data_IF_789617553623
#
_entry.id   IF_789617553623
#
_cell.length_a   1.000
_cell.length_b   1.000
_cell.length_c   1.000
_cell.angle_alpha   90.00
_cell.angle_beta   90.00
_cell.angle_gamma   90.00
#
_symmetry.space_group_name_H-M   'P 1'
#
loop_
_entity.id
_entity.type
_entity.pdbx_description
1 polymer ?
#
# COMPACT_ATOMS: atom_id res chain seq x y z
N UNK A 1 31.94 47.09 -39.75
CA UNK A 1 31.31 47.58 -38.41
C UNK A 1 29.76 46.39 -39.01
N UNK A 2 29.66 46.38 -39.80
CA UNK A 2 28.41 44.40 -39.98
C UNK A 2 28.88 43.47 -40.08
N UNK A 3 30.66 42.96 -40.02
CA UNK A 3 30.59 41.62 -39.96
C UNK A 3 30.65 41.14 -38.68
N UNK A 4 31.15 41.90 -37.22
CA UNK A 4 30.88 41.68 -35.91
C UNK A 4 28.91 41.50 -35.38
N UNK A 5 28.19 41.90 -36.32
CA UNK A 5 27.29 41.86 -35.69
C UNK A 5 26.49 40.83 -36.47
N UNK A 6 27.29 40.36 -37.53
CA UNK A 6 26.42 39.03 -38.18
C UNK A 6 27.22 37.88 -37.58
N UNK A 7 28.12 37.89 -37.03
CA UNK A 7 28.98 36.89 -35.93
C UNK A 7 28.38 36.50 -34.92
N UNK A 8 27.62 37.87 -34.01
CA UNK A 8 27.35 38.28 -33.13
C UNK A 8 25.96 37.61 -33.11
N UNK A 9 25.30 37.93 -33.62
CA UNK A 9 24.05 36.99 -34.34
C UNK A 9 23.98 35.95 -34.48
N UNK A 10 24.92 35.28 -34.93
CA UNK A 10 25.44 33.59 -35.53
C UNK A 10 25.73 32.75 -33.54
N UNK A 11 26.53 33.48 -33.37
CA UNK A 11 26.75 32.85 -31.81
C UNK A 11 25.68 33.07 -31.09
N UNK A 12 24.38 34.00 -30.96
CA UNK A 12 23.38 34.22 -30.50
C UNK A 12 22.01 32.89 -30.72
N UNK A 13 22.22 32.86 -31.94
CA UNK A 13 21.10 32.08 -32.77
C UNK A 13 21.97 30.30 -31.83
N UNK A 14 23.14 29.95 -31.97
CA UNK A 14 23.96 28.92 -31.69
C UNK A 14 23.25 28.76 -30.04
N UNK A 15 23.41 29.67 -28.94
CA UNK A 15 23.33 29.60 -27.83
C UNK A 15 21.86 29.58 -27.69
N UNK A 16 21.19 30.50 -28.37
CA UNK A 16 19.47 30.18 -28.17
C UNK A 16 19.22 28.43 -28.54
N UNK A 17 19.74 28.00 -29.77
CA UNK A 17 19.40 26.50 -30.55
C UNK A 17 19.99 25.36 -29.32
N UNK A 18 21.37 25.87 -28.39
CA UNK A 18 21.63 24.77 -27.44
C UNK A 18 21.19 24.78 -26.36
N UNK A 19 20.36 25.82 -25.70
CA UNK A 19 19.53 26.39 -24.66
C UNK A 19 18.11 25.40 -24.95
N UNK A 20 17.44 25.88 -25.75
CA UNK A 20 16.20 25.08 -26.91
C UNK A 20 16.31 23.50 -26.57
N UNK A 21 17.95 23.04 -27.03
CA UNK A 21 17.71 21.78 -26.84
C UNK A 21 18.11 21.09 -25.31
N UNK A 22 18.79 21.96 -25.15
CA UNK A 22 18.96 21.24 -23.31
C UNK A 22 17.57 21.78 -22.68
N UNK A 23 16.94 22.30 -22.77
CA UNK A 23 15.30 22.48 -22.39
C UNK A 23 14.30 21.56 -22.84
N UNK A 24 14.81 20.99 -24.00
CA UNK A 24 13.71 20.10 -24.95
C UNK A 24 14.06 19.06 -24.23
N UNK A 25 15.54 18.28 -24.05
CA UNK A 25 16.13 17.10 -23.37
C UNK A 25 15.52 16.76 -21.79
N UNK A 26 15.26 17.83 -21.00
CA UNK A 26 15.15 17.81 -20.07
C UNK A 26 13.74 17.95 -19.45
N UNK A 27 12.85 18.46 -20.63
CA UNK A 27 11.27 18.25 -20.53
C UNK A 27 11.37 16.67 -20.46
N UNK A 28 11.44 16.19 -22.07
CA UNK A 28 11.52 14.67 -22.38
C UNK A 28 12.08 13.48 -20.82
N UNK A 29 13.23 13.81 -20.73
CA UNK A 29 13.99 13.10 -19.08
C UNK A 29 12.82 13.43 -18.14
N UNK A 30 12.22 14.17 -17.70
CA UNK A 30 11.24 14.59 -16.87
C UNK A 30 10.06 13.78 -17.03
N UNK A 31 9.70 13.69 -18.30
CA UNK A 31 8.21 13.19 -18.85
C UNK A 31 8.28 11.49 -18.46
N UNK A 32 9.66 11.07 -19.03
CA UNK A 32 10.03 9.71 -18.92
C UNK A 32 10.05 9.25 -17.41
N UNK A 33 10.49 10.02 -16.21
CA UNK A 33 10.42 9.61 -15.21
C UNK A 33 9.25 10.00 -14.77
N UNK A 34 8.23 10.83 -15.44
CA UNK A 34 7.01 10.42 -14.42
C UNK A 34 6.14 9.38 -15.03
N UNK A 35 6.34 9.42 -16.36
CA UNK A 35 5.39 7.85 -16.86
C UNK A 35 5.92 6.37 -16.26
N UNK A 36 7.21 6.56 -15.80
CA UNK A 36 8.04 5.41 -15.03
C UNK A 36 7.12 5.27 -14.24
N UNK A 37 7.50 6.25 -13.23
CA UNK A 37 6.63 7.04 -11.56
C UNK A 37 5.53 5.80 -11.89
N UNK A 38 4.38 6.35 -13.00
CA UNK A 38 2.87 6.92 -13.03
C UNK A 38 2.68 5.13 -13.24
N UNK A 39 3.45 4.57 -13.79
CA UNK A 39 3.62 2.77 -14.33
C UNK A 39 3.90 1.91 -13.06
N UNK A 40 4.92 2.20 -12.25
CA UNK A 40 5.50 1.54 -11.75
C UNK A 40 4.08 1.49 -9.91
N UNK A 41 3.69 2.80 -10.04
CA UNK A 41 2.36 2.95 -8.97
C UNK A 41 1.37 2.35 -9.19
N UNK A 42 1.17 2.41 -10.45
CA UNK A 42 -0.60 1.22 -11.08
C UNK A 42 -0.16 0.08 -10.93
N UNK A 43 1.03 -0.51 -10.86
CA UNK A 43 1.48 -2.15 -10.96
C UNK A 43 1.22 -2.33 -9.08
N UNK A 44 1.81 -1.31 -8.39
CA UNK A 44 1.79 -1.35 -6.77
C UNK A 44 0.20 -1.67 -6.42
N UNK A 45 -0.27 -0.49 -7.03
CA UNK A 45 -2.14 -0.35 -6.47
C UNK A 45 -2.69 -1.22 -7.02
N UNK A 46 -2.61 -2.08 -7.91
CA UNK A 46 -3.23 -3.55 -8.77
C UNK A 46 -2.82 -4.56 -8.28
N UNK A 47 -1.65 -4.79 -7.68
CA UNK A 47 -0.80 -6.24 -6.81
C UNK A 47 -1.76 -5.96 -5.54
N UNK A 48 -1.41 -4.83 -4.31
CA UNK A 48 -2.23 -4.67 -3.38
C UNK A 48 -3.38 -4.65 -3.26
N UNK A 49 -4.46 -4.37 -4.38
CA UNK A 49 -5.81 -4.53 -5.09
C UNK A 49 -6.38 -6.14 -4.96
N UNK A 50 -5.27 -7.01 -5.92
CA UNK A 50 -5.12 -8.18 -5.82
C UNK A 50 -5.49 -8.88 -4.50
N UNK A 51 -3.96 -8.74 -3.61
CA UNK A 51 -3.89 -9.31 -3.12
C UNK A 51 -5.04 -9.40 -1.98
N UNK A 52 -5.27 -8.21 -1.67
CA UNK A 52 -6.21 -8.21 -0.62
C UNK A 52 -7.23 -8.85 -0.74
N UNK A 53 -8.07 -8.38 -2.41
CA UNK A 53 -9.38 -9.24 -2.61
C UNK A 53 -9.14 -10.15 -2.45
N UNK A 54 -7.58 -11.42 -2.65
CA UNK A 54 -7.50 -12.98 -2.76
C UNK A 54 -7.31 -13.46 -0.93
N UNK A 55 -7.10 -12.37 -0.30
CA UNK A 55 -7.02 -12.63 1.29
C UNK A 55 -8.49 -12.67 1.36
N UNK A 56 -9.56 -11.26 0.92
CA UNK A 56 -10.76 -11.58 1.52
C UNK A 56 -11.82 -12.92 1.67
N UNK A 57 -11.15 -13.18 -0.32
CA UNK A 57 -11.92 -14.44 -0.42
C UNK A 57 -11.45 -15.96 -0.32
N UNK A 58 -10.23 -15.96 0.38
CA UNK A 58 -9.70 -16.79 1.54
C UNK A 58 -10.49 -17.10 2.84
N UNK A 59 -10.15 -15.58 3.71
CA UNK A 59 -11.40 -15.14 4.74
C UNK A 59 -12.47 -15.64 4.50
N UNK A 60 -13.17 -15.67 3.30
CA UNK A 60 -14.94 -15.74 3.43
C UNK A 60 -15.02 -17.35 2.83
N UNK A 61 -14.41 -18.36 2.20
CA UNK A 61 -14.43 -19.32 2.04
C UNK A 61 -13.84 -20.09 3.19
N UNK A 62 -12.67 -19.32 4.15
CA UNK A 62 -12.66 -20.39 5.53
C UNK A 62 -13.62 -20.00 6.11
N UNK A 63 -14.37 -19.20 5.98
CA UNK A 63 -15.45 -18.62 6.80
C UNK A 63 -17.04 -19.57 6.43
N UNK A 64 -16.94 -20.30 5.39
CA UNK A 64 -17.96 -20.91 4.80
C UNK A 64 -17.48 -22.70 4.77
N UNK A 65 -16.47 -22.73 5.26
CA UNK A 65 -15.88 -24.33 5.18
C UNK A 65 -15.77 -24.59 6.80
N UNK A 66 -16.14 -23.56 7.68
CA UNK A 66 -16.29 -24.00 8.96
C UNK A 66 -16.05 -25.33 9.47
N UNK A 67 -14.96 -26.13 9.98
CA UNK A 67 -15.21 -27.42 10.33
C UNK A 67 -15.91 -27.34 11.49
N UNK A 68 -17.15 -28.31 11.53
CA UNK A 68 -18.11 -28.33 12.65
C UNK A 68 -17.14 -28.35 14.02
N UNK A 69 -17.81 -27.93 15.37
CA UNK A 69 -16.79 -27.01 16.17
C UNK A 69 -16.07 -28.62 17.19
N UNK A 70 -15.62 -29.63 16.79
CA UNK A 70 -15.17 -31.03 17.28
C UNK A 70 -13.67 -31.00 17.12
N UNK A 71 -12.89 -30.72 16.06
CA UNK A 71 -11.52 -31.07 15.92
C UNK A 71 -10.84 -29.98 17.12
N UNK A 72 -9.94 -30.60 17.58
CA UNK A 72 -9.05 -29.93 18.05
C UNK A 72 -8.15 -28.40 16.84
N UNK A 73 -8.92 -27.16 17.08
CA UNK A 73 -7.47 -26.09 16.98
C UNK A 73 -7.00 -26.32 15.31
N UNK A 74 -7.58 -26.36 14.53
CA UNK A 74 -7.14 -26.42 13.06
C UNK A 74 -7.02 -24.79 12.97
N UNK A 75 -7.20 -23.48 13.34
CA UNK A 75 -6.98 -22.29 13.62
C UNK A 75 -5.58 -22.23 14.57
N UNK A 76 -4.72 -23.09 14.66
CA UNK A 76 -3.41 -23.18 15.41
C UNK A 76 -2.50 -23.41 14.00
N UNK A 77 -3.02 -24.15 13.19
CA UNK A 77 -2.26 -24.00 11.77
C UNK A 77 -2.08 -23.12 11.29
N UNK A 78 -3.24 -22.08 11.10
CA UNK A 78 -3.30 -21.02 10.35
C UNK A 78 -2.02 -20.12 10.06
N UNK A 79 -1.31 -19.63 11.57
CA UNK A 79 -0.15 -19.38 10.86
C UNK A 79 1.36 -19.92 10.41
N UNK A 80 1.44 -21.18 10.46
CA UNK A 80 2.02 -21.59 10.13
C UNK A 80 1.65 -22.09 8.48
N UNK A 81 0.52 -21.84 7.88
CA UNK A 81 0.52 -21.87 6.30
C UNK A 81 -0.09 -20.61 5.58
N UNK A 82 -0.10 -19.43 6.34
CA UNK A 82 0.16 -18.02 6.02
C UNK A 82 1.05 -17.14 7.20
N UNK A 83 2.18 -16.86 6.74
CA UNK A 83 3.13 -16.43 7.88
C UNK A 83 2.53 -15.17 8.12
N UNK A 84 1.48 -14.23 7.27
CA UNK A 84 0.83 -13.25 7.55
C UNK A 84 0.22 -13.34 8.47
N UNK A 85 -0.39 -14.26 9.03
CA UNK A 85 -1.11 -14.45 10.41
C UNK A 85 -0.25 -14.12 11.62
N UNK A 86 -0.49 -13.59 12.32
CA UNK A 86 0.60 -13.44 13.83
C UNK A 86 -0.10 -13.98 14.88
N UNK A 87 -1.39 -13.54 15.15
CA UNK A 87 -2.09 -14.19 16.02
C UNK A 87 -3.92 -14.47 15.81
N UNK A 88 -4.90 -15.47 16.00
CA UNK A 88 -5.80 -15.61 16.29
C UNK A 88 -6.22 -16.06 17.29
N UNK A 89 -7.53 -15.27 17.54
CA UNK A 89 -8.01 -15.16 19.16
C UNK A 89 -9.93 -15.69 18.63
N UNK A 90 -10.46 -16.70 19.20
CA UNK A 90 -11.69 -17.22 19.26
C UNK A 90 -12.39 -16.79 20.67
N UNK A 91 -13.65 -16.42 19.99
CA UNK A 91 -14.30 -16.21 21.46
C UNK A 91 -15.71 -16.86 20.92
N UNK A 92 -15.45 -17.61 22.16
CA UNK A 92 -17.18 -18.65 22.18
C UNK A 92 -18.20 -18.19 22.82
N UNK A 93 -19.48 -17.98 22.00
CA UNK A 93 -20.86 -17.60 22.70
C UNK A 93 -20.33 -16.50 23.10
N UNK A 94 -20.96 -16.10 24.81
CA UNK A 94 -21.42 -14.72 25.08
C UNK A 94 -19.93 -14.36 26.01
N UNK A 95 -18.44 -15.08 25.79
CA UNK A 95 -17.24 -14.81 26.80
C UNK A 95 -17.33 -13.21 26.01
N UNK A 96 -16.88 -11.93 26.66
CA UNK A 96 -16.15 -11.07 26.67
C UNK A 96 -15.16 -10.47 25.58
N UNK A 97 -14.70 -9.49 24.69
CA UNK A 97 -13.54 -9.24 23.95
C UNK A 97 -12.60 -8.20 24.72
N UNK A 98 -11.71 -8.78 25.18
CA UNK A 98 -10.57 -8.06 26.05
C UNK A 98 -10.84 -6.56 25.36
N UNK A 99 -11.06 -6.17 24.36
CA UNK A 99 -11.36 -4.56 23.88
C UNK A 99 -12.44 -3.96 23.38
N UNK A 100 -12.69 -2.77 23.58
CA UNK A 100 -13.96 -2.31 23.03
C UNK A 100 -14.08 -2.25 22.02
N UNK A 101 -12.75 -1.98 20.75
CA UNK A 101 -12.87 -1.67 19.25
C UNK A 101 -13.36 -3.13 18.76
N UNK A 102 -12.69 -4.52 19.35
CA UNK A 102 -13.19 -5.82 18.47
C UNK A 102 -15.04 -6.04 19.21
N UNK A 103 -15.42 -5.64 19.92
CA UNK A 103 -16.85 -5.71 20.51
C UNK A 103 -17.58 -4.58 19.38
N UNK A 104 -17.10 -3.69 18.70
CA UNK A 104 -17.37 -2.70 18.09
C UNK A 104 -17.36 -3.53 16.54
N UNK A 105 -16.66 -3.85 16.26
CA UNK A 105 -16.10 -4.69 15.07
C UNK A 105 -16.92 -5.69 14.99
N UNK A 106 -17.01 -6.38 15.81
CA UNK A 106 -17.69 -7.69 15.97
C UNK A 106 -19.24 -7.35 15.29
N UNK A 107 -19.38 -6.42 16.02
CA UNK A 107 -21.27 -5.80 15.41
C UNK A 107 -21.84 -5.24 14.10
N UNK A 108 -20.43 -4.80 14.08
CA UNK A 108 -20.34 -4.14 12.08
C UNK A 108 -20.41 -5.45 10.89
N UNK A 109 -19.37 -6.47 11.52
CA UNK A 109 -19.17 -7.87 11.17
C UNK A 109 -20.13 -8.47 10.82
N UNK A 110 -20.89 -8.81 11.66
CA UNK A 110 -22.26 -9.16 12.03
C UNK A 110 -23.35 -8.71 11.18
N UNK A 111 -23.08 -7.25 11.18
CA UNK A 111 -24.45 -6.60 10.30
C UNK A 111 -24.04 -6.49 8.58
N UNK A 112 -22.60 -6.55 8.53
CA UNK A 112 -22.02 -6.74 7.40
C UNK A 112 -21.46 -8.11 6.46
N UNK A 113 -21.71 -9.19 7.50
CA UNK A 113 -21.25 -10.64 7.32
C UNK A 113 -20.02 -10.84 6.32
N UNK A 114 -18.63 -10.07 6.73
CA UNK A 114 -17.60 -9.77 6.23
C UNK A 114 -16.71 -9.62 7.50
N UNK A 115 -15.59 -9.79 7.09
CA UNK A 115 -14.01 -9.58 8.40
C UNK A 115 -14.24 -7.85 8.41
N UNK A 116 -13.79 -7.02 9.41
CA UNK A 116 -13.88 -5.64 9.82
C UNK A 116 -12.67 -5.45 10.74
N UNK A 117 -12.19 -4.18 9.91
CA UNK A 117 -11.32 -3.77 11.04
C UNK A 117 -11.30 -3.57 12.29
N UNK A 118 -10.67 -3.74 13.40
CA UNK A 118 -11.06 -3.63 14.74
C UNK A 118 -9.61 -2.33 15.42
N UNK A 119 -8.75 -2.46 15.00
CA UNK A 119 -7.40 -1.87 15.46
C UNK A 119 -6.12 -2.34 14.58
N UNK A 120 -5.82 -0.73 14.32
CA UNK A 120 -4.42 -0.65 13.40
C UNK A 120 -3.00 -0.27 14.03
N UNK A 121 -2.06 -0.90 14.04
CA UNK A 121 -1.29 -0.40 15.08
C UNK A 121 -0.16 -0.08 13.45
N UNK A 122 0.12 0.77 13.13
CA UNK A 122 0.88 1.09 11.99
C UNK A 122 2.15 1.30 12.64
N UNK A 123 2.47 2.15 14.39
CA UNK A 123 3.98 1.91 14.37
C UNK A 123 4.53 0.48 14.77
N UNK A 124 3.76 -0.64 14.94
CA UNK A 124 4.61 -2.14 14.88
C UNK A 124 4.25 -2.87 13.58
N UNK A 125 3.23 -1.87 12.87
CA UNK A 125 3.16 -2.59 11.35
C UNK A 125 2.11 -3.38 11.01
N UNK A 126 1.09 -3.53 12.30
CA UNK A 126 -0.03 -4.77 12.53
C UNK A 126 -1.84 -4.05 12.57
N UNK A 127 -1.92 -4.85 11.77
CA UNK A 127 -4.10 -4.70 12.31
C UNK A 127 -4.11 -5.81 12.67
N UNK A 128 -5.52 -5.56 12.96
CA UNK A 128 -6.64 -6.46 13.52
C UNK A 128 -8.02 -6.59 12.87
N UNK A 129 -8.17 -8.17 12.06
CA UNK A 129 -9.69 -7.69 11.39
C UNK A 129 -10.50 -8.94 12.63
N UNK A 130 -11.79 -8.44 12.73
CA UNK A 130 -12.40 -9.36 13.72
C UNK A 130 -13.65 -10.05 12.53
N UNK A 131 -14.10 -11.16 12.83
CA UNK A 131 -15.47 -11.73 11.84
C UNK A 131 -16.26 -12.15 13.01
N UNK A 132 -17.51 -11.43 12.86
CA UNK A 132 -18.58 -12.29 13.70
C UNK A 132 -18.89 -13.41 13.00
N UNK A 133 -18.93 -14.66 13.49
CA UNK A 133 -20.13 -16.18 13.18
C UNK A 133 -20.09 -16.66 14.95
N UNK A 134 -21.20 -17.67 13.89
CA UNK A 134 -22.02 -18.32 15.30
C UNK A 134 -21.33 -19.78 14.67
N UNK A 135 -21.06 -20.73 15.95
CA UNK A 135 -21.30 -20.37 17.25
C UNK A 135 -20.11 -19.70 17.50
N UNK A 136 -18.95 -19.19 17.08
CA UNK A 136 -17.56 -18.51 17.45
C UNK A 136 -17.10 -17.12 16.46
N UNK A 137 -16.96 -16.28 17.19
CA UNK A 137 -16.54 -15.07 16.20
C UNK A 137 -14.85 -15.47 16.38
N UNK A 138 -14.45 -14.38 15.38
CA UNK A 138 -12.91 -14.22 15.82
C UNK A 138 -12.04 -13.48 14.94
N UNK A 139 -11.15 -13.20 16.13
CA UNK A 139 -10.07 -11.87 15.63
C UNK A 139 -8.81 -12.78 15.06
N UNK A 140 -8.25 -11.58 14.43
CA UNK A 140 -7.31 -12.06 13.25
C UNK A 140 -5.95 -10.95 13.38
N UNK A 141 -5.04 -11.11 14.06
CA UNK A 141 -4.01 -10.30 13.81
C UNK A 141 -3.42 -10.60 12.53
N UNK A 142 -2.79 -9.27 11.90
CA UNK A 142 -2.10 -9.61 10.79
C UNK A 142 -0.93 -8.62 10.61
N UNK A 143 0.22 -8.82 9.67
CA UNK A 143 1.21 -8.38 9.49
C UNK A 143 1.24 -7.77 8.81
N UNK A 144 1.15 -6.46 8.12
CA UNK A 144 1.21 -5.36 7.43
C UNK A 144 2.47 -5.93 6.24
N UNK A 145 3.51 -5.53 7.08
CA UNK A 145 4.31 -5.99 5.86
C UNK A 145 4.41 -7.29 5.41
N UNK A 146 3.90 -8.34 5.97
CA UNK A 146 4.08 -9.72 5.11
C UNK A 146 2.90 -10.06 4.35
N UNK A 147 1.85 -9.07 4.37
CA UNK A 147 0.83 -8.73 3.11
C UNK A 147 1.50 -8.32 2.08
N UNK A 148 2.56 -7.57 1.66
CA UNK A 148 3.15 -7.12 0.78
C UNK A 148 3.65 -8.00 -0.68
N UNK A 149 3.64 -8.60 -1.66
CA UNK A 149 3.93 -9.12 -2.22
C UNK A 149 5.40 -8.82 -2.86
N UNK A 150 6.68 -9.20 -1.66
CA UNK A 150 7.74 -8.55 -2.29
C UNK A 150 8.16 -9.48 -3.23
N UNK A 151 7.64 -10.56 -3.97
CA UNK A 151 8.75 -11.37 -5.26
C UNK A 151 7.71 -10.86 -6.52
N UNK A 152 6.87 -9.64 -6.17
CA UNK A 152 6.36 -9.36 -7.69
C UNK A 152 6.20 -8.22 -7.34
N UNK A 153 6.74 -7.21 -6.40
CA UNK A 153 7.08 -5.54 -6.57
C UNK A 153 7.68 -5.39 -7.09
N UNK A 154 7.82 -4.09 -7.79
CA UNK A 154 7.84 -3.42 -9.20
C UNK A 154 9.23 -2.64 -9.22
N UNK A 155 10.01 -2.49 -7.64
CA UNK A 155 10.80 -2.06 -7.72
C UNK A 155 11.68 -2.27 -6.33
N UNK A 156 13.10 -2.18 -5.91
CA UNK A 156 13.54 -2.61 -5.38
C UNK A 156 13.79 -1.31 -3.84
N UNK A 157 12.73 -2.27 -3.06
CA UNK A 157 12.36 -1.64 -1.88
C UNK A 157 13.57 -0.83 -0.63
N UNK A 158 14.48 -1.35 -1.09
CA UNK A 158 15.83 -0.44 -0.24
C UNK A 158 16.64 0.44 -1.36
N UNK A 159 16.61 0.62 -2.49
CA UNK A 159 17.05 1.62 -3.37
C UNK A 159 16.48 2.16 -4.25
N UNK A 160 15.30 2.14 -4.37
CA UNK A 160 14.35 2.66 -5.54
C UNK A 160 14.26 4.17 -4.25
N UNK A 161 14.29 5.50 -5.31
CA UNK A 161 13.73 7.19 -4.28
C UNK A 161 12.03 6.62 -4.05
N UNK A 162 11.38 6.30 -4.84
CA UNK A 162 9.98 6.39 -4.15
C UNK A 162 9.47 5.90 -3.23
N UNK A 163 8.80 6.64 -2.05
CA UNK A 163 8.32 6.13 -1.17
C UNK A 163 6.79 6.08 -1.35
N UNK A 164 6.45 4.68 -0.88
CA UNK A 164 5.50 4.36 -0.45
C UNK A 164 4.58 3.80 0.97
N UNK A 165 3.53 4.74 1.35
CA UNK A 165 2.63 4.35 2.28
C UNK A 165 1.56 3.92 2.34
N UNK A 166 0.92 3.27 3.32
CA UNK A 166 -0.36 3.32 3.53
C UNK A 166 -0.97 4.16 4.29
N UNK A 167 -2.24 5.05 4.29
CA UNK A 167 -2.97 5.75 4.89
C UNK A 167 -4.18 5.39 5.19
N UNK A 168 -4.67 5.43 6.71
CA UNK A 168 -6.29 5.10 7.00
C UNK A 168 -6.55 5.99 7.98
N UNK A 169 -7.28 6.65 8.10
CA UNK A 169 -8.16 7.70 9.20
C UNK A 169 -6.93 8.56 9.99
N UNK A 170 -6.09 9.25 8.99
CA UNK A 170 -4.67 10.27 9.75
C UNK A 170 -3.96 9.31 10.20
N UNK A 171 -3.67 7.95 10.31
CA UNK A 171 -2.27 7.15 10.31
C UNK A 171 -1.71 6.79 9.22
N UNK A 172 -0.43 6.83 9.48
CA UNK A 172 0.37 6.36 7.95
C UNK A 172 1.39 5.52 8.35
N UNK A 173 1.26 4.11 7.49
CA UNK A 173 2.73 3.29 7.52
C UNK A 173 3.28 3.31 6.25
N UNK A 174 4.68 3.20 6.54
CA UNK A 174 5.76 3.73 5.84
C UNK A 174 5.88 2.29 5.20
N UNK A 175 5.29 1.74 4.21
CA UNK A 175 5.95 0.15 3.12
C UNK A 175 7.19 0.24 2.74
N UNK A 176 7.54 1.10 1.75
CA UNK A 176 8.75 1.67 1.19
C UNK A 176 9.09 3.03 1.62
N UNK A 177 10.49 2.97 2.01
CA UNK A 177 10.93 4.08 3.02
C UNK A 177 11.11 5.63 1.52
N UNK A 178 11.84 5.15 0.85
CA UNK A 178 12.11 5.99 -0.34
C UNK A 178 13.11 6.51 0.33
N UNK A 179 13.41 7.53 -1.04
CA UNK A 179 14.52 8.81 -0.80
C UNK A 179 13.71 9.90 -1.00
N UNK A 180 13.26 10.75 -0.11
CA UNK A 180 12.24 12.00 -0.20
C UNK A 180 13.06 13.29 -0.52
N UNK A 181 14.37 13.21 -0.43
CA UNK A 181 15.32 14.34 -0.38
C UNK A 181 14.66 15.82 0.04
N UNK A 182 15.39 16.77 0.44
CA UNK A 182 15.18 17.97 0.47
C UNK A 182 14.25 18.91 -0.69
N UNK A 183 14.43 18.63 -1.31
CA UNK A 183 13.36 19.10 -2.61
C UNK A 183 11.79 19.89 -2.20
N UNK A 184 11.08 20.58 -2.94
CA UNK A 184 9.49 20.82 -2.55
C UNK A 184 8.85 20.08 -3.64
N UNK A 185 9.58 20.03 -5.13
CA UNK A 185 8.74 19.08 -5.94
C UNK A 185 8.94 17.51 -5.80
N UNK A 186 7.61 17.32 -5.91
CA UNK A 186 7.80 15.76 -5.50
C UNK A 186 6.82 15.38 -6.64
N UNK A 187 6.57 14.09 -7.38
CA UNK A 187 5.65 13.25 -7.86
C UNK A 187 4.46 12.85 -6.69
N UNK A 188 3.12 12.34 -7.11
CA UNK A 188 2.44 12.21 -5.94
C UNK A 188 1.63 11.03 -6.48
N UNK A 189 1.20 10.39 -5.86
CA UNK A 189 0.09 9.36 -6.69
C UNK A 189 -0.98 9.04 -5.16
N UNK A 190 -2.30 9.00 -5.28
CA UNK A 190 -2.82 8.40 -4.34
C UNK A 190 -4.10 7.48 -4.59
N UNK A 191 -4.40 6.20 -3.97
CA UNK A 191 -5.53 5.93 -4.50
C UNK A 191 -5.99 4.94 -3.33
N UNK A 192 -6.79 4.87 -3.19
CA UNK A 192 -7.76 4.09 -2.18
C UNK A 192 -8.00 1.92 -2.77
N UNK A 193 -7.58 1.28 -2.16
CA UNK A 193 -7.55 -0.02 -2.38
C UNK A 193 -9.15 -0.94 -2.54
N UNK A 194 -8.98 -1.84 -3.63
CA UNK A 194 -10.29 -1.95 -3.50
C UNK A 194 -11.51 -2.56 -2.60
N UNK A 195 -11.10 -2.64 -1.62
CA UNK A 195 -11.28 -4.01 -0.75
C UNK A 195 -12.43 -3.27 0.56
N UNK A 196 -13.53 -3.92 0.91
CA UNK A 196 -14.20 -2.64 1.49
C UNK A 196 -14.27 -3.18 2.76
N UNK A 197 -13.10 -4.44 3.52
CA UNK A 197 -12.93 -4.92 4.70
C UNK A 197 -11.47 -4.10 5.27
N UNK A 198 -10.79 -3.26 4.46
CA UNK A 198 -9.30 -3.00 4.42
C UNK A 198 -9.29 -1.55 3.48
N UNK A 199 -10.09 -0.45 4.26
CA UNK A 199 -9.96 0.78 3.36
C UNK A 199 -8.84 1.60 3.64
N UNK A 200 -7.75 1.00 3.31
CA UNK A 200 -6.16 1.64 2.91
C UNK A 200 -5.94 2.64 1.73
N UNK A 201 -5.83 3.66 1.82
CA UNK A 201 -4.86 4.34 0.82
C UNK A 201 -3.68 4.27 0.27
N UNK A 202 -3.27 4.06 -0.82
CA UNK A 202 -2.14 4.08 -1.19
C UNK A 202 -1.41 5.30 -1.83
N UNK A 203 -0.57 5.70 -1.06
CA UNK A 203 0.46 6.85 -1.36
C UNK A 203 1.90 6.43 -1.91
N UNK A 204 1.94 6.81 -3.01
CA UNK A 204 3.11 7.08 -3.56
C UNK A 204 3.79 8.29 -3.88
N UNK A 205 5.28 8.01 -3.15
CA UNK A 205 5.82 9.84 -3.36
C UNK A 205 6.89 9.98 -4.03
N UNK A 206 7.61 10.44 -4.98
CA UNK A 206 8.95 10.79 -5.36
C UNK A 206 10.00 12.09 -5.57
N UNK A 207 10.70 12.12 -5.23
CA UNK A 207 11.52 13.48 -5.29
C UNK A 207 12.03 13.86 -6.81
N UNK A 208 11.38 14.46 -6.93
CA UNK A 208 12.12 15.53 -8.38
C UNK A 208 13.47 15.58 -8.06
N UNK A 209 14.55 15.24 -8.66
CA UNK A 209 15.87 15.18 -8.56
C UNK A 209 16.00 16.98 -9.65
N UNK A 210 16.12 18.09 -9.00
CA UNK A 210 16.59 19.26 -9.49
C UNK A 210 18.31 18.85 -10.16
N UNK A 211 18.28 18.88 -11.61
CA UNK A 211 19.53 18.92 -12.39
C UNK A 211 21.00 19.56 -11.76
#
# INVERSE_FOLDING_TARGET
>A
MSWMRRHGAWIAVWLVATAVGGVALARLELARLQDAFDTDMRIVHRLLSQRVVQHDAVLATLALLQPAAQALAPEQKLPALYPQILSVQRREGNAAWPNEAQSAAETLSAAMRRAVLSELDFSRGRYELVLASRPASFALQMDLRAVVPWSEWPMAPQTSPVRVTLEQASQTFVVQRGDLGSGSWRFGFSKHLAADSQPFDVVGQRPQHDP
#
